data_IF_985384068725
#
_entry.id   IF_985384068725
#
_cell.length_a   1.000
_cell.length_b   1.000
_cell.length_c   1.000
_cell.angle_alpha   90.00
_cell.angle_beta   90.00
_cell.angle_gamma   90.00
#
_symmetry.space_group_name_H-M   'P 1'
#
loop_
_entity.id
_entity.type
_entity.pdbx_description
1 polymer ?
2 non-polymer ?
3 non-polymer ?
4 water ?
#
# COMPACT_ATOMS: atom_id res chain seq x y z
N UNK A 5 8.02 13.68 25.13
CA UNK A 5 7.60 12.27 25.35
C UNK A 5 8.68 11.23 24.99
N UNK A 6 8.89 10.36 25.95
CA UNK A 6 9.90 9.35 25.89
C UNK A 6 9.40 8.24 24.99
N UNK A 7 8.11 8.00 25.02
CA UNK A 7 7.51 7.03 24.14
C UNK A 7 7.73 7.42 22.66
N UNK A 8 7.50 8.71 22.34
CA UNK A 8 7.69 9.19 20.97
C UNK A 8 9.16 9.06 20.56
N UNK A 9 10.05 9.43 21.46
CA UNK A 9 11.49 9.26 21.29
C UNK A 9 11.87 7.79 21.02
N UNK A 10 11.23 6.87 21.72
CA UNK A 10 11.46 5.44 21.52
C UNK A 10 10.97 4.89 20.15
N UNK A 11 9.77 5.32 19.77
CA UNK A 11 9.20 5.01 18.46
C UNK A 11 10.15 5.51 17.36
N UNK A 12 10.54 6.77 17.48
CA UNK A 12 11.40 7.39 16.47
C UNK A 12 12.79 6.73 16.37
N UNK A 13 13.35 6.31 17.50
CA UNK A 13 14.66 5.64 17.45
C UNK A 13 14.54 4.28 16.79
N UNK A 14 13.40 3.62 16.93
CA UNK A 14 13.26 2.35 16.20
C UNK A 14 13.19 2.61 14.67
N UNK A 15 12.44 3.62 14.24
CA UNK A 15 12.45 4.00 12.83
C UNK A 15 13.81 4.51 12.33
N UNK A 16 14.61 5.16 13.19
CA UNK A 16 15.92 5.65 12.68
C UNK A 16 16.82 4.42 12.50
N UNK A 17 16.66 3.42 13.33
CA UNK A 17 17.33 2.15 13.03
C UNK A 17 16.85 1.54 11.75
N UNK A 18 15.55 1.58 11.48
CA UNK A 18 15.02 0.98 10.25
C UNK A 18 15.59 1.77 9.08
N UNK A 19 15.67 3.09 9.26
CA UNK A 19 16.17 4.00 8.19
C UNK A 19 17.62 3.74 7.80
N UNK A 20 18.45 3.45 8.79
CA UNK A 20 19.82 3.08 8.53
C UNK A 20 19.92 1.75 7.76
N UNK A 21 19.09 0.78 8.08
CA UNK A 21 19.19 -0.49 7.39
C UNK A 21 18.71 -0.22 5.96
N UNK A 22 17.61 0.54 5.80
CA UNK A 22 17.11 0.81 4.45
C UNK A 22 18.17 1.50 3.57
N UNK A 23 18.86 2.47 4.17
CA UNK A 23 19.91 3.18 3.48
C UNK A 23 21.03 2.23 3.03
N UNK A 24 21.44 1.31 3.90
CA UNK A 24 22.56 0.38 3.57
C UNK A 24 22.16 -0.64 2.51
N UNK A 25 20.96 -1.22 2.65
CA UNK A 25 20.39 -2.11 1.61
C UNK A 25 20.38 -1.44 0.27
N UNK A 26 19.81 -0.25 0.19
CA UNK A 26 19.77 0.47 -1.07
C UNK A 26 21.15 0.76 -1.67
N UNK A 27 22.14 1.10 -0.86
CA UNK A 27 23.49 1.34 -1.38
C UNK A 27 23.96 0.13 -2.18
N UNK A 28 23.63 -1.07 -1.72
CA UNK A 28 24.19 -2.29 -2.29
C UNK A 28 23.33 -2.97 -3.38
N UNK A 29 22.03 -2.91 -3.18
CA UNK A 29 21.14 -3.70 -3.92
C UNK A 29 21.17 -3.39 -5.40
N UNK A 30 21.06 -4.43 -6.21
CA UNK A 30 20.93 -4.22 -7.66
C UNK A 30 19.69 -3.41 -7.97
N UNK A 31 19.74 -2.58 -9.01
CA UNK A 31 18.59 -1.69 -9.34
C UNK A 31 17.94 -2.24 -10.60
N UNK A 32 16.59 -2.27 -10.67
CA UNK A 32 16.00 -2.91 -11.84
C UNK A 32 16.34 -2.14 -13.09
N UNK A 33 16.56 -2.79 -14.21
CA UNK A 33 16.99 -2.10 -15.46
C UNK A 33 15.81 -1.61 -16.32
N UNK A 34 16.09 -0.66 -17.21
CA UNK A 34 15.16 -0.35 -18.30
C UNK A 34 13.92 0.34 -17.72
N UNK A 35 14.11 1.30 -16.83
CA UNK A 35 12.97 2.02 -16.27
C UNK A 35 13.30 3.51 -16.29
N UNK A 36 12.28 4.33 -16.53
CA UNK A 36 12.37 5.75 -16.34
C UNK A 36 11.44 6.16 -15.18
N UNK A 37 11.89 7.13 -14.42
CA UNK A 37 11.03 7.76 -13.43
C UNK A 37 10.99 9.28 -13.61
N UNK A 38 9.92 9.90 -13.11
CA UNK A 38 9.70 11.33 -13.04
C UNK A 38 9.40 11.61 -11.59
N UNK A 39 10.22 12.45 -10.96
CA UNK A 39 10.16 12.58 -9.50
C UNK A 39 9.59 13.90 -8.96
N UNK A 40 9.07 13.81 -7.74
CA UNK A 40 8.88 15.01 -6.91
C UNK A 40 7.78 15.89 -7.44
N UNK A 41 6.73 15.30 -7.97
CA UNK A 41 5.55 16.10 -8.30
C UNK A 41 4.71 16.44 -7.07
N UNK A 42 4.42 17.72 -6.84
CA UNK A 42 3.43 18.13 -5.81
C UNK A 42 2.07 17.70 -6.28
N UNK A 43 1.31 17.00 -5.43
CA UNK A 43 -0.05 16.62 -5.79
C UNK A 43 -1.08 17.57 -5.19
N UNK A 44 -0.65 18.56 -4.44
CA UNK A 44 -1.52 19.67 -4.05
C UNK A 44 -0.77 20.98 -3.91
N UNK A 45 -1.48 22.07 -3.61
CA UNK A 45 -0.83 23.37 -3.47
C UNK A 45 -0.20 23.49 -2.12
N UNK A 46 0.92 22.83 -1.92
CA UNK A 46 1.60 22.90 -0.65
C UNK A 46 3.07 22.64 -0.80
N UNK A 47 3.80 23.10 0.21
CA UNK A 47 5.25 22.96 0.25
C UNK A 47 5.65 21.82 1.22
N UNK A 48 4.68 21.05 1.73
CA UNK A 48 5.06 19.94 2.61
C UNK A 48 5.75 18.83 1.73
N UNK A 49 7.00 18.47 2.03
CA UNK A 49 7.71 17.57 1.10
C UNK A 49 7.09 16.17 1.01
N UNK A 50 6.27 15.79 1.99
CA UNK A 50 5.59 14.52 1.94
C UNK A 50 4.39 14.53 0.96
N UNK A 51 3.91 15.70 0.59
CA UNK A 51 2.80 15.82 -0.35
C UNK A 51 3.18 15.79 -1.81
N UNK A 52 3.99 14.77 -2.13
CA UNK A 52 4.66 14.65 -3.44
C UNK A 52 4.64 13.21 -3.88
N UNK A 53 4.80 12.97 -5.18
CA UNK A 53 4.80 11.60 -5.70
C UNK A 53 5.85 11.43 -6.84
N UNK A 54 6.15 10.17 -7.12
CA UNK A 54 7.00 9.71 -8.19
C UNK A 54 6.13 8.86 -9.12
N UNK A 55 6.48 8.91 -10.39
CA UNK A 55 5.89 8.10 -11.45
C UNK A 55 7.03 7.30 -12.08
N UNK A 56 6.73 6.09 -12.42
CA UNK A 56 7.71 5.15 -12.97
C UNK A 56 7.14 4.46 -14.20
N UNK A 57 8.01 4.19 -15.14
CA UNK A 57 7.62 3.56 -16.41
C UNK A 57 8.68 2.63 -16.96
N UNK A 58 8.29 1.65 -17.79
CA UNK A 58 9.28 0.95 -18.59
C UNK A 58 10.03 1.94 -19.48
N UNK A 59 11.31 1.73 -19.73
CA UNK A 59 12.03 2.70 -20.56
C UNK A 59 11.50 2.66 -21.98
N UNK A 60 11.05 1.49 -22.45
CA UNK A 60 10.37 1.37 -23.74
C UNK A 60 8.89 0.94 -23.56
N UNK A 61 8.00 1.78 -24.03
CA UNK A 61 6.58 1.53 -23.85
C UNK A 61 6.00 0.77 -25.05
N UNK A 62 5.34 -0.35 -24.76
CA UNK A 62 4.69 -1.14 -25.79
C UNK A 62 3.45 -0.39 -26.34
N UNK A 63 2.73 0.33 -25.48
CA UNK A 63 1.64 1.23 -25.90
C UNK A 63 1.80 2.61 -25.26
N UNK A 64 0.93 3.55 -25.66
CA UNK A 64 0.85 4.94 -25.16
C UNK A 64 0.30 5.07 -23.76
N UNK A 65 -0.54 4.11 -23.39
CA UNK A 65 -0.95 3.94 -22.02
C UNK A 65 -0.70 2.49 -21.63
N UNK A 66 -0.49 2.31 -20.36
CA UNK A 66 -0.16 1.02 -19.75
C UNK A 66 -1.02 0.86 -18.51
N UNK A 67 -1.36 -0.36 -18.14
CA UNK A 67 -2.10 -0.58 -16.91
C UNK A 67 -1.38 0.03 -15.70
N UNK A 68 -2.19 0.45 -14.74
CA UNK A 68 -1.76 1.30 -13.69
C UNK A 68 -1.50 0.49 -12.40
N UNK A 69 -0.37 0.80 -11.72
CA UNK A 69 -0.16 0.40 -10.33
C UNK A 69 0.04 1.63 -9.43
N UNK A 70 -0.68 1.66 -8.32
CA UNK A 70 -0.51 2.72 -7.33
C UNK A 70 -0.09 2.05 -6.01
N UNK A 71 1.07 2.47 -5.50
CA UNK A 71 1.71 1.92 -4.35
C UNK A 71 1.66 2.88 -3.16
N UNK A 72 1.20 2.36 -2.03
CA UNK A 72 1.25 3.01 -0.71
C UNK A 72 2.29 2.33 0.17
N UNK A 73 3.38 3.02 0.46
CA UNK A 73 4.48 2.43 1.23
C UNK A 73 4.15 2.23 2.69
N UNK A 74 4.94 1.41 3.35
CA UNK A 74 4.80 1.09 4.74
C UNK A 74 5.78 1.88 5.59
N UNK A 75 5.93 1.43 6.84
CA UNK A 75 6.72 2.15 7.84
C UNK A 75 5.95 2.51 9.10
N UNK A 76 4.96 1.74 9.47
CA UNK A 76 4.27 1.99 10.75
C UNK A 76 3.61 3.34 10.90
N UNK A 77 3.24 3.97 9.77
CA UNK A 77 2.58 5.30 9.79
C UNK A 77 3.42 6.43 10.30
N UNK A 78 4.61 6.09 10.85
CA UNK A 78 5.53 7.10 11.41
C UNK A 78 6.73 7.35 10.49
N UNK A 79 6.90 6.52 9.47
CA UNK A 79 8.17 6.52 8.73
C UNK A 79 7.97 6.31 7.21
N UNK A 80 8.87 6.88 6.42
CA UNK A 80 8.95 6.59 4.99
C UNK A 80 8.62 7.81 4.21
N UNK A 81 8.78 7.72 2.89
CA UNK A 81 8.46 8.79 1.93
C UNK A 81 8.30 8.14 0.53
N UNK A 82 8.11 8.95 -0.49
CA UNK A 82 7.87 8.45 -1.84
C UNK A 82 9.02 7.67 -2.47
N UNK A 83 10.20 7.78 -1.87
CA UNK A 83 11.41 7.09 -2.33
C UNK A 83 11.63 5.74 -1.66
N UNK A 84 10.96 5.47 -0.54
CA UNK A 84 11.29 4.23 0.20
C UNK A 84 11.15 2.94 -0.64
N UNK A 85 10.08 2.89 -1.43
CA UNK A 85 9.77 1.71 -2.21
C UNK A 85 10.21 1.87 -3.66
N UNK A 86 11.23 2.67 -3.92
CA UNK A 86 11.54 2.93 -5.32
C UNK A 86 11.98 1.67 -6.14
N UNK A 87 12.78 0.79 -5.56
CA UNK A 87 13.23 -0.39 -6.32
C UNK A 87 12.08 -1.34 -6.67
N UNK A 88 11.15 -1.49 -5.72
CA UNK A 88 9.94 -2.21 -5.95
C UNK A 88 9.10 -1.60 -7.03
N UNK A 89 8.84 -0.27 -6.96
CA UNK A 89 8.11 0.42 -7.98
C UNK A 89 8.79 0.32 -9.32
N UNK A 90 10.11 0.46 -9.33
CA UNK A 90 10.84 0.27 -10.58
C UNK A 90 10.66 -1.12 -11.16
N UNK A 91 10.76 -2.16 -10.30
CA UNK A 91 10.53 -3.55 -10.79
C UNK A 91 9.16 -3.65 -11.51
N UNK A 92 8.11 -3.22 -10.82
CA UNK A 92 6.78 -3.40 -11.35
C UNK A 92 6.68 -2.65 -12.67
N UNK A 93 7.22 -1.42 -12.70
CA UNK A 93 7.22 -0.67 -13.93
C UNK A 93 7.95 -1.39 -15.05
N UNK A 94 9.06 -2.02 -14.72
CA UNK A 94 9.89 -2.65 -15.75
C UNK A 94 9.07 -3.75 -16.47
N UNK A 95 7.95 -4.17 -15.91
CA UNK A 95 7.18 -5.32 -16.46
C UNK A 95 6.09 -4.86 -17.36
N UNK A 96 6.01 -3.54 -17.57
CA UNK A 96 5.17 -2.88 -18.59
C UNK A 96 3.99 -2.17 -17.94
N UNK A 97 4.21 -1.60 -16.75
CA UNK A 97 3.14 -0.90 -16.00
C UNK A 97 3.52 0.54 -15.73
N UNK A 98 2.54 1.42 -15.70
CA UNK A 98 2.74 2.75 -15.30
C UNK A 98 2.46 2.84 -13.78
N UNK A 99 3.40 3.35 -13.01
CA UNK A 99 3.37 3.17 -11.52
C UNK A 99 3.42 4.54 -10.79
N UNK A 100 2.54 4.73 -9.83
CA UNK A 100 2.56 5.95 -9.04
C UNK A 100 2.79 5.51 -7.62
N UNK A 101 3.75 6.14 -6.97
CA UNK A 101 3.99 5.97 -5.53
C UNK A 101 4.05 7.35 -4.88
N UNK A 102 3.28 7.53 -3.82
CA UNK A 102 3.12 8.81 -3.11
C UNK A 102 3.72 8.86 -1.72
N UNK A 103 4.10 10.06 -1.33
CA UNK A 103 4.25 10.31 0.08
C UNK A 103 2.94 10.69 0.71
N UNK A 104 2.91 10.50 2.00
CA UNK A 104 1.87 10.99 2.88
C UNK A 104 2.49 11.48 4.23
N UNK A 105 1.91 12.56 4.78
CA UNK A 105 2.40 13.08 6.05
C UNK A 105 2.36 11.98 7.11
N UNK A 106 3.36 11.99 7.97
CA UNK A 106 3.56 10.97 8.99
C UNK A 106 2.99 11.34 10.39
N UNK A 107 2.64 10.33 11.13
CA UNK A 107 2.31 10.48 12.52
C UNK A 107 3.62 10.94 13.12
N UNK A 108 3.55 11.78 14.16
CA UNK A 108 2.36 12.32 14.82
C UNK A 108 1.92 13.69 14.34
N UNK A 109 2.48 14.14 13.24
CA UNK A 109 2.17 15.45 12.66
C UNK A 109 0.73 15.51 12.16
N UNK A 110 0.23 14.37 11.74
CA UNK A 110 -1.13 14.19 11.31
C UNK A 110 -1.66 12.99 12.00
N UNK A 111 -2.93 12.74 11.76
CA UNK A 111 -3.52 11.51 12.22
C UNK A 111 -3.98 10.72 10.98
N UNK A 112 -4.68 9.62 11.19
CA UNK A 112 -5.12 8.79 10.05
C UNK A 112 -5.89 9.58 9.00
N UNK A 113 -6.76 10.50 9.43
CA UNK A 113 -7.59 11.26 8.50
C UNK A 113 -6.69 12.06 7.58
N UNK A 114 -5.60 12.62 8.09
CA UNK A 114 -4.74 13.44 7.20
C UNK A 114 -4.00 12.53 6.20
N UNK A 115 -3.65 11.33 6.64
CA UNK A 115 -2.91 10.35 5.76
C UNK A 115 -3.83 9.83 4.65
N UNK A 116 -5.09 9.60 4.99
CA UNK A 116 -6.13 9.20 4.00
C UNK A 116 -6.37 10.33 3.03
N UNK A 117 -6.39 11.56 3.52
CA UNK A 117 -6.59 12.73 2.63
C UNK A 117 -5.44 12.91 1.64
N UNK A 118 -4.22 12.76 2.11
CA UNK A 118 -3.05 12.78 1.24
C UNK A 118 -3.16 11.73 0.15
N UNK A 119 -3.45 10.48 0.51
CA UNK A 119 -3.56 9.42 -0.45
C UNK A 119 -4.60 9.74 -1.48
N UNK A 120 -5.81 10.16 -1.04
CA UNK A 120 -6.84 10.59 -2.00
C UNK A 120 -6.49 11.78 -2.88
N UNK A 121 -5.72 12.71 -2.33
CA UNK A 121 -5.21 13.81 -3.17
C UNK A 121 -4.27 13.31 -4.26
N UNK A 122 -3.39 12.35 -3.91
CA UNK A 122 -2.53 11.75 -4.92
C UNK A 122 -3.31 11.00 -5.97
N UNK A 123 -4.39 10.32 -5.55
CA UNK A 123 -5.27 9.62 -6.49
C UNK A 123 -6.02 10.60 -7.41
N UNK A 124 -6.48 11.72 -6.86
CA UNK A 124 -7.17 12.75 -7.65
C UNK A 124 -6.24 13.45 -8.64
N UNK A 125 -5.02 13.77 -8.19
CA UNK A 125 -3.98 14.30 -9.09
C UNK A 125 -3.78 13.35 -10.30
N UNK A 126 -3.62 12.07 -10.00
CA UNK A 126 -3.44 11.07 -11.04
C UNK A 126 -4.67 10.96 -12.01
N UNK A 127 -5.90 11.08 -11.51
CA UNK A 127 -7.10 11.07 -12.41
C UNK A 127 -7.08 12.25 -13.35
N UNK A 128 -6.47 13.36 -12.95
CA UNK A 128 -6.36 14.55 -13.82
C UNK A 128 -5.22 14.48 -14.82
N UNK A 129 -4.06 13.98 -14.39
CA UNK A 129 -2.82 14.14 -15.14
C UNK A 129 -2.14 12.86 -15.59
N UNK A 130 -2.57 11.73 -15.07
CA UNK A 130 -1.96 10.45 -15.41
C UNK A 130 -2.18 10.01 -16.84
N UNK A 131 -3.44 9.98 -17.28
CA UNK A 131 -3.70 9.51 -18.64
C UNK A 131 -2.92 10.21 -19.74
N UNK A 132 -2.71 11.51 -19.62
CA UNK A 132 -1.95 12.23 -20.64
C UNK A 132 -0.47 11.82 -20.70
N UNK A 133 0.05 11.13 -19.68
CA UNK A 133 1.46 10.75 -19.66
C UNK A 133 1.66 9.27 -19.53
N UNK A 134 0.62 8.48 -19.83
CA UNK A 134 0.73 7.05 -19.92
C UNK A 134 -0.08 6.14 -19.02
N UNK A 135 -0.88 6.68 -18.12
CA UNK A 135 -1.57 5.83 -17.16
C UNK A 135 -2.95 5.44 -17.70
N UNK A 136 -3.16 4.14 -17.84
CA UNK A 136 -4.51 3.59 -18.20
C UNK A 136 -5.25 3.44 -16.91
N UNK A 137 -6.21 4.35 -16.62
CA UNK A 137 -6.92 4.26 -15.40
C UNK A 137 -8.20 3.34 -15.44
N UNK A 138 -8.39 2.60 -16.49
CA UNK A 138 -9.44 1.58 -16.57
C UNK A 138 -9.00 0.29 -15.90
N UNK A 139 -7.68 0.14 -15.72
CA UNK A 139 -7.08 -1.08 -15.14
C UNK A 139 -6.09 -0.61 -14.07
N UNK A 140 -6.50 -0.68 -12.78
CA UNK A 140 -5.77 -0.13 -11.69
C UNK A 140 -5.56 -1.13 -10.61
N UNK A 141 -4.28 -1.37 -10.30
CA UNK A 141 -3.87 -2.18 -9.18
C UNK A 141 -3.47 -1.24 -8.02
N UNK A 142 -4.20 -1.31 -6.90
CA UNK A 142 -3.82 -0.60 -5.71
C UNK A 142 -3.05 -1.58 -4.81
N UNK A 143 -1.90 -1.17 -4.29
CA UNK A 143 -1.15 -2.02 -3.41
C UNK A 143 -0.48 -1.26 -2.30
N UNK A 144 -0.31 -1.93 -1.17
CA UNK A 144 0.31 -1.32 -0.03
C UNK A 144 0.97 -2.37 0.82
N UNK A 145 2.09 -2.03 1.44
CA UNK A 145 2.82 -3.01 2.30
C UNK A 145 2.82 -2.59 3.79
N UNK A 146 2.48 -3.56 4.67
CA UNK A 146 2.39 -3.28 6.14
C UNK A 146 1.35 -2.15 6.62
N UNK A 147 1.82 -1.02 7.20
CA UNK A 147 0.94 0.13 7.40
C UNK A 147 0.33 0.66 6.07
N UNK A 148 1.11 0.61 4.99
CA UNK A 148 0.64 0.85 3.68
C UNK A 148 -0.43 -0.10 3.22
N UNK A 149 -0.36 -1.37 3.67
CA UNK A 149 -1.47 -2.30 3.44
C UNK A 149 -2.77 -1.97 4.20
N UNK A 150 -2.64 -1.62 5.49
CA UNK A 150 -3.70 -0.95 6.23
C UNK A 150 -4.36 0.18 5.46
N UNK A 151 -3.55 1.13 5.02
CA UNK A 151 -4.03 2.31 4.32
C UNK A 151 -4.71 1.95 3.02
N UNK A 152 -4.12 1.02 2.25
CA UNK A 152 -4.75 0.61 1.02
C UNK A 152 -6.14 -0.03 1.26
N UNK A 153 -6.24 -0.85 2.31
CA UNK A 153 -7.47 -1.58 2.61
C UNK A 153 -8.55 -0.57 2.99
N UNK A 154 -8.21 0.47 3.74
CA UNK A 154 -9.18 1.53 4.07
C UNK A 154 -9.58 2.36 2.84
N UNK A 155 -8.60 2.74 2.05
CA UNK A 155 -8.85 3.53 0.82
C UNK A 155 -9.84 2.82 -0.12
N UNK A 156 -9.66 1.51 -0.27
CA UNK A 156 -10.54 0.69 -1.05
C UNK A 156 -12.02 0.78 -0.59
N UNK A 157 -12.22 0.76 0.70
CA UNK A 157 -13.56 0.82 1.26
C UNK A 157 -14.08 2.23 1.14
N UNK A 158 -13.24 3.19 1.48
CA UNK A 158 -13.64 4.58 1.46
C UNK A 158 -14.10 4.99 0.04
N UNK A 159 -13.39 4.52 -0.98
CA UNK A 159 -13.71 4.82 -2.36
C UNK A 159 -15.11 4.37 -2.77
N UNK A 160 -15.64 3.38 -2.08
CA UNK A 160 -16.95 2.78 -2.36
C UNK A 160 -18.10 3.32 -1.56
N UNK A 161 -17.82 4.16 -0.56
CA UNK A 161 -18.81 4.53 0.46
C UNK A 161 -18.95 6.03 0.59
N UNK A 162 -20.11 6.58 0.26
CA UNK A 162 -20.40 8.02 0.51
C UNK A 162 -20.27 8.37 1.99
N UNK A 163 -20.76 7.51 2.87
CA UNK A 163 -20.64 7.76 4.28
C UNK A 163 -19.18 7.88 4.71
N UNK A 164 -18.30 6.98 4.25
CA UNK A 164 -16.93 7.04 4.74
C UNK A 164 -16.23 8.18 4.09
N UNK A 165 -16.57 8.50 2.85
CA UNK A 165 -16.04 9.65 2.19
C UNK A 165 -16.31 10.91 3.02
N UNK A 166 -17.50 11.03 3.58
CA UNK A 166 -17.88 12.19 4.32
C UNK A 166 -17.13 12.18 5.65
N UNK A 167 -17.08 11.03 6.29
CA UNK A 167 -16.34 10.95 7.55
C UNK A 167 -14.87 11.29 7.40
N UNK A 168 -14.22 10.76 6.36
CA UNK A 168 -12.79 11.02 6.21
C UNK A 168 -12.42 12.32 5.49
N UNK A 169 -13.44 13.02 5.00
CA UNK A 169 -13.31 14.33 4.35
C UNK A 169 -12.69 14.26 2.97
N UNK A 170 -12.99 13.21 2.22
CA UNK A 170 -12.46 13.07 0.86
C UNK A 170 -13.59 12.86 -0.11
N UNK A 171 -13.36 13.09 -1.39
CA UNK A 171 -14.34 12.77 -2.43
C UNK A 171 -13.85 11.54 -3.18
N UNK A 172 -14.77 10.81 -3.80
CA UNK A 172 -14.35 9.67 -4.61
C UNK A 172 -13.57 10.15 -5.83
N UNK A 173 -12.74 9.27 -6.35
CA UNK A 173 -12.01 9.56 -7.55
C UNK A 173 -12.68 8.87 -8.71
N UNK A 174 -12.37 9.36 -9.89
CA UNK A 174 -13.07 8.96 -11.08
C UNK A 174 -12.37 7.75 -11.74
N UNK A 175 -11.99 6.77 -10.93
CA UNK A 175 -11.62 5.48 -11.41
C UNK A 175 -11.82 4.52 -10.28
N UNK A 176 -11.73 3.23 -10.61
CA UNK A 176 -12.05 2.13 -9.71
C UNK A 176 -10.77 1.33 -9.59
N UNK A 177 -10.70 0.52 -8.56
CA UNK A 177 -9.56 -0.39 -8.37
C UNK A 177 -9.98 -1.72 -8.90
N UNK A 178 -9.14 -2.25 -9.78
CA UNK A 178 -9.33 -3.57 -10.34
C UNK A 178 -9.01 -4.68 -9.37
N UNK A 179 -7.93 -4.45 -8.64
CA UNK A 179 -7.52 -5.38 -7.62
C UNK A 179 -6.86 -4.57 -6.52
N UNK A 180 -6.99 -5.06 -5.29
CA UNK A 180 -6.21 -4.51 -4.15
C UNK A 180 -5.33 -5.61 -3.54
N UNK A 181 -4.02 -5.41 -3.64
CA UNK A 181 -3.05 -6.40 -3.15
C UNK A 181 -2.38 -5.84 -1.93
N UNK A 182 -2.50 -6.57 -0.83
CA UNK A 182 -1.97 -6.18 0.46
C UNK A 182 -0.80 -7.06 0.79
N UNK A 183 0.33 -6.44 1.12
CA UNK A 183 1.54 -7.20 1.40
C UNK A 183 1.84 -7.05 2.89
N UNK A 184 1.81 -8.20 3.59
CA UNK A 184 1.92 -8.27 5.03
C UNK A 184 1.18 -7.12 5.77
N UNK A 185 -0.08 -6.96 5.45
CA UNK A 185 -0.79 -5.84 6.00
C UNK A 185 -0.97 -5.94 7.52
N UNK A 186 -1.10 -4.78 8.14
CA UNK A 186 -1.55 -4.62 9.53
C UNK A 186 -2.89 -3.91 9.50
N UNK A 187 -3.90 -4.61 8.96
CA UNK A 187 -5.21 -4.02 8.63
C UNK A 187 -6.14 -3.95 9.86
N UNK A 188 -5.72 -4.58 10.96
CA UNK A 188 -6.51 -4.58 12.23
C UNK A 188 -5.64 -4.13 13.39
N UNK A 189 -5.20 -2.88 13.35
CA UNK A 189 -4.27 -2.38 14.39
C UNK A 189 -4.80 -2.42 15.84
N UNK A 190 -6.13 -2.36 16.02
CA UNK A 190 -6.78 -2.46 17.35
C UNK A 190 -6.36 -3.72 18.03
N UNK A 191 -6.07 -4.77 17.24
CA UNK A 191 -5.57 -6.06 17.81
C UNK A 191 -4.11 -6.06 18.30
N UNK A 192 -3.34 -5.04 17.92
CA UNK A 192 -1.95 -5.00 18.29
C UNK A 192 -1.69 -5.03 19.80
N UNK A 193 -2.39 -4.20 20.59
CA UNK A 193 -2.04 -4.23 22.02
C UNK A 193 -2.34 -5.56 22.70
N UNK A 194 -3.10 -6.43 22.05
CA UNK A 194 -3.33 -7.79 22.56
C UNK A 194 -2.13 -8.67 22.21
N UNK A 195 -1.81 -9.61 23.09
CA UNK A 195 -0.41 -10.05 23.19
C UNK A 195 0.46 -8.78 23.05
N UNK A 196 1.54 -8.80 22.26
CA UNK A 196 2.50 -7.69 22.24
C UNK A 196 3.27 -7.57 23.56
N UNK A 197 2.97 -8.46 24.52
CA UNK A 197 3.64 -8.56 25.82
C UNK A 197 3.91 -7.21 26.47
N UNK A 198 5.18 -6.94 26.76
CA UNK A 198 5.63 -5.66 27.34
C UNK A 198 5.60 -4.45 26.35
N UNK A 199 5.08 -4.65 25.12
CA UNK A 199 4.97 -3.56 24.13
C UNK A 199 3.58 -3.02 24.00
N UNK A 200 2.68 -3.34 24.94
CA UNK A 200 1.27 -2.94 24.79
C UNK A 200 1.15 -1.43 24.88
N UNK A 201 1.91 -0.80 25.76
CA UNK A 201 1.83 0.64 25.91
C UNK A 201 2.27 1.34 24.61
N UNK A 202 3.33 0.83 23.99
CA UNK A 202 3.75 1.37 22.72
C UNK A 202 2.67 1.15 21.65
N UNK A 203 2.04 -0.01 21.64
CA UNK A 203 1.04 -0.27 20.66
C UNK A 203 -0.18 0.65 20.87
N UNK A 204 -0.55 0.89 22.12
CA UNK A 204 -1.63 1.81 22.46
C UNK A 204 -1.28 3.22 21.98
N UNK A 205 -0.02 3.60 22.09
CA UNK A 205 0.46 4.88 21.63
C UNK A 205 0.32 5.08 20.09
N UNK A 206 0.70 4.09 19.30
CA UNK A 206 0.39 4.08 17.88
C UNK A 206 -1.11 4.37 17.65
N UNK A 207 -1.97 3.68 18.38
CA UNK A 207 -3.43 3.76 18.14
C UNK A 207 -3.97 5.14 18.47
N UNK A 208 -3.42 5.75 19.51
CA UNK A 208 -3.83 7.11 19.88
C UNK A 208 -3.37 8.12 18.86
N UNK A 209 -2.20 7.88 18.25
CA UNK A 209 -1.71 8.79 17.22
C UNK A 209 -2.48 8.66 15.92
N UNK A 210 -2.88 7.44 15.60
CA UNK A 210 -3.70 7.20 14.45
C UNK A 210 -5.07 7.88 14.61
N UNK A 211 -5.70 7.73 15.78
CA UNK A 211 -7.04 8.28 15.97
C UNK A 211 -7.04 9.80 16.21
N UNK A 212 -5.92 10.37 16.63
CA UNK A 212 -5.92 11.79 17.09
C UNK A 212 -6.98 12.06 18.15
N UNK A 213 -7.41 11.06 18.91
CA UNK A 213 -8.54 11.21 19.84
C UNK A 213 -9.90 11.36 19.21
N UNK A 214 -10.02 11.28 17.90
CA UNK A 214 -11.32 11.41 17.26
C UNK A 214 -12.01 10.06 17.32
N UNK A 215 -13.16 9.98 18.03
CA UNK A 215 -13.86 8.70 18.23
C UNK A 215 -14.37 8.13 16.91
N UNK A 216 -14.67 8.99 15.96
CA UNK A 216 -15.05 8.47 14.67
C UNK A 216 -13.87 7.70 13.99
N UNK A 217 -12.63 8.18 14.17
CA UNK A 217 -11.46 7.45 13.67
C UNK A 217 -11.24 6.17 14.45
N UNK A 218 -11.43 6.22 15.76
CA UNK A 218 -11.32 5.03 16.60
C UNK A 218 -12.25 3.93 16.05
N UNK A 219 -13.47 4.33 15.65
CA UNK A 219 -14.51 3.42 15.18
C UNK A 219 -14.35 3.05 13.75
N UNK A 220 -13.31 3.62 13.11
CA UNK A 220 -13.08 3.32 11.75
C UNK A 220 -11.63 3.12 11.42
N UNK A 221 -10.89 2.56 12.36
CA UNK A 221 -9.43 2.44 12.28
C UNK A 221 -9.06 1.05 11.64
N UNK A 222 -9.97 0.09 11.65
CA UNK A 222 -9.74 -1.25 11.20
C UNK A 222 -10.54 -1.58 9.97
N UNK A 223 -9.90 -2.36 9.08
CA UNK A 223 -10.61 -2.89 7.91
C UNK A 223 -11.95 -3.51 8.29
N UNK A 224 -12.02 -4.24 9.40
CA UNK A 224 -13.29 -4.87 9.87
C UNK A 224 -14.41 -3.82 10.12
N UNK A 225 -14.04 -2.58 10.46
CA UNK A 225 -15.01 -1.53 10.72
C UNK A 225 -15.43 -0.82 9.45
N UNK A 226 -14.56 -0.73 8.41
CA UNK A 226 -14.96 -0.07 7.18
C UNK A 226 -15.53 -0.98 6.04
N UNK A 227 -15.36 -2.27 6.17
CA UNK A 227 -15.76 -3.24 5.13
C UNK A 227 -17.26 -3.40 5.07
N UNK A 228 -17.91 -3.14 6.18
CA UNK A 228 -19.33 -3.56 6.40
C UNK A 228 -20.23 -3.05 5.29
N UNK A 229 -20.82 -3.97 4.54
CA UNK A 229 -21.94 -3.69 3.63
C UNK A 229 -21.59 -3.18 2.25
N UNK A 230 -20.33 -3.31 1.83
CA UNK A 230 -19.90 -2.65 0.64
C UNK A 230 -19.66 -3.68 -0.41
N UNK A 231 -19.78 -3.32 -1.66
CA UNK A 231 -19.44 -4.22 -2.76
C UNK A 231 -18.02 -3.86 -3.18
N UNK A 232 -17.04 -4.75 -2.95
CA UNK A 232 -15.67 -4.33 -3.04
C UNK A 232 -14.98 -5.01 -4.25
N UNK A 233 -13.90 -4.42 -4.76
CA UNK A 233 -13.09 -5.23 -5.64
C UNK A 233 -12.48 -6.47 -4.99
N UNK A 234 -11.89 -7.34 -5.82
CA UNK A 234 -11.13 -8.48 -5.28
C UNK A 234 -9.86 -7.99 -4.60
N UNK A 235 -9.40 -8.77 -3.60
CA UNK A 235 -8.16 -8.58 -2.86
C UNK A 235 -7.25 -9.72 -3.15
N UNK A 236 -5.97 -9.44 -2.95
CA UNK A 236 -4.92 -10.48 -2.94
C UNK A 236 -4.11 -10.25 -1.68
N UNK A 237 -3.98 -11.28 -0.86
CA UNK A 237 -3.21 -11.17 0.38
C UNK A 237 -1.89 -11.88 0.22
N UNK A 238 -0.79 -11.11 0.42
CA UNK A 238 0.56 -11.61 0.18
C UNK A 238 1.31 -11.50 1.49
N UNK A 239 2.04 -12.55 1.81
CA UNK A 239 2.91 -12.54 2.98
C UNK A 239 3.39 -13.95 3.30
N UNK A 240 3.55 -14.23 4.58
CA UNK A 240 4.07 -15.59 4.96
C UNK A 240 4.24 -15.79 6.46
N UNK A 241 4.47 -17.07 6.81
CA UNK A 241 4.42 -17.46 8.16
C UNK A 241 5.53 -16.83 8.92
N UNK A 242 6.59 -16.37 8.24
CA UNK A 242 7.70 -15.64 8.89
C UNK A 242 7.61 -14.11 8.90
N UNK A 243 6.47 -13.57 8.49
CA UNK A 243 6.14 -12.16 8.73
C UNK A 243 5.97 -11.99 10.23
N UNK A 244 6.64 -11.00 10.83
CA UNK A 244 6.42 -10.72 12.29
C UNK A 244 4.97 -10.40 12.56
N UNK A 245 4.26 -9.93 11.54
CA UNK A 245 2.82 -9.63 11.68
C UNK A 245 1.88 -10.64 11.02
N UNK A 246 2.32 -11.89 10.95
CA UNK A 246 1.51 -12.94 10.30
C UNK A 246 0.17 -13.07 10.97
N UNK A 247 0.10 -12.85 12.28
CA UNK A 247 -1.24 -12.90 12.95
C UNK A 247 -2.23 -11.89 12.38
N UNK A 248 -1.73 -10.76 11.90
CA UNK A 248 -2.61 -9.75 11.26
C UNK A 248 -3.17 -10.25 9.96
N UNK A 249 -2.36 -11.02 9.21
CA UNK A 249 -2.86 -11.68 8.00
C UNK A 249 -3.94 -12.75 8.29
N UNK A 250 -3.74 -13.49 9.38
CA UNK A 250 -4.73 -14.49 9.79
C UNK A 250 -6.02 -13.84 10.17
N UNK A 251 -5.92 -12.76 10.91
CA UNK A 251 -7.08 -12.01 11.34
C UNK A 251 -7.85 -11.42 10.15
N UNK A 252 -7.13 -10.84 9.18
CA UNK A 252 -7.78 -10.29 8.01
C UNK A 252 -8.55 -11.35 7.14
N UNK A 253 -8.04 -12.59 7.08
CA UNK A 253 -8.72 -13.60 6.29
C UNK A 253 -10.12 -13.92 6.92
N UNK A 254 -10.14 -14.00 8.22
CA UNK A 254 -11.39 -14.14 8.99
C UNK A 254 -12.36 -13.02 8.63
N UNK A 255 -11.89 -11.76 8.63
CA UNK A 255 -12.78 -10.61 8.17
C UNK A 255 -13.21 -10.75 6.72
N UNK A 256 -12.30 -11.11 5.82
CA UNK A 256 -12.68 -11.38 4.43
C UNK A 256 -13.82 -12.43 4.34
N UNK A 257 -13.59 -13.57 5.00
CA UNK A 257 -14.62 -14.67 4.91
C UNK A 257 -15.95 -14.23 5.45
N UNK A 258 -15.92 -13.55 6.58
CA UNK A 258 -17.15 -13.07 7.21
C UNK A 258 -17.89 -12.04 6.39
N UNK A 259 -17.17 -11.30 5.54
CA UNK A 259 -17.79 -10.27 4.72
C UNK A 259 -17.94 -10.60 3.24
N UNK A 260 -17.75 -11.85 2.87
CA UNK A 260 -17.84 -12.29 1.47
C UNK A 260 -17.00 -11.44 0.52
N UNK A 261 -15.76 -11.15 0.93
CA UNK A 261 -14.80 -10.42 0.11
C UNK A 261 -14.25 -11.45 -0.82
N UNK A 262 -14.16 -11.18 -2.10
CA UNK A 262 -13.42 -12.06 -3.03
C UNK A 262 -11.90 -11.87 -2.95
N UNK A 263 -11.17 -12.97 -2.78
CA UNK A 263 -9.74 -12.85 -2.57
C UNK A 263 -8.98 -14.08 -2.99
N UNK A 264 -7.68 -13.89 -3.21
CA UNK A 264 -6.72 -14.97 -3.46
C UNK A 264 -5.58 -14.72 -2.51
N UNK A 265 -4.69 -15.68 -2.37
CA UNK A 265 -3.57 -15.49 -1.45
C UNK A 265 -2.29 -15.93 -2.11
N UNK A 266 -1.18 -15.40 -1.64
CA UNK A 266 0.16 -15.94 -1.94
C UNK A 266 0.90 -15.83 -0.58
N UNK A 267 0.72 -16.86 0.22
CA UNK A 267 1.28 -16.94 1.62
C UNK A 267 2.40 -17.96 1.66
N UNK A 268 3.62 -17.52 1.97
CA UNK A 268 4.77 -18.37 1.99
C UNK A 268 4.82 -19.16 3.31
N UNK A 269 5.00 -20.45 3.24
CA UNK A 269 5.09 -21.20 4.51
C UNK A 269 6.46 -21.07 5.20
N UNK A 270 6.56 -21.45 6.45
CA UNK A 270 7.80 -21.38 7.17
C UNK A 270 8.87 -22.22 6.51
N UNK A 271 8.44 -23.30 5.86
CA UNK A 271 9.39 -24.18 5.20
C UNK A 271 10.13 -23.52 4.04
N UNK A 272 9.53 -22.48 3.44
CA UNK A 272 10.19 -21.68 2.41
C UNK A 272 11.36 -20.78 2.93
N UNK A 273 11.55 -20.73 4.23
CA UNK A 273 12.81 -20.25 4.79
C UNK A 273 12.72 -18.98 5.62
N UNK A 274 13.74 -18.74 6.44
CA UNK A 274 13.78 -17.70 7.42
C UNK A 274 13.95 -16.31 6.76
N UNK A 275 14.44 -16.29 5.54
CA UNK A 275 14.67 -15.05 4.81
C UNK A 275 13.38 -14.32 4.36
N UNK A 276 12.26 -15.03 4.34
CA UNK A 276 10.97 -14.52 3.77
C UNK A 276 10.24 -13.77 4.85
N UNK A 277 10.88 -12.68 5.27
CA UNK A 277 10.34 -12.01 6.42
C UNK A 277 9.49 -10.89 5.93
N UNK A 278 9.19 -9.98 6.85
CA UNK A 278 8.23 -8.94 6.59
C UNK A 278 8.62 -8.12 5.36
N UNK A 279 7.61 -7.90 4.54
CA UNK A 279 7.69 -7.22 3.28
C UNK A 279 8.90 -7.60 2.40
N UNK A 280 9.34 -8.87 2.43
CA UNK A 280 10.57 -9.28 1.67
C UNK A 280 10.46 -8.96 0.16
N UNK A 281 9.27 -9.12 -0.40
CA UNK A 281 9.10 -8.92 -1.85
C UNK A 281 9.11 -7.44 -2.28
N UNK A 282 8.98 -6.53 -1.34
CA UNK A 282 9.13 -5.09 -1.57
C UNK A 282 10.58 -4.66 -1.32
N UNK A 283 11.14 -5.15 -0.23
CA UNK A 283 12.50 -4.75 0.12
C UNK A 283 13.60 -5.42 -0.70
N UNK A 284 13.31 -6.59 -1.29
CA UNK A 284 14.30 -7.35 -2.04
C UNK A 284 13.77 -7.85 -3.41
N UNK A 285 13.62 -6.92 -4.33
CA UNK A 285 12.86 -7.23 -5.52
C UNK A 285 13.52 -8.36 -6.32
N UNK A 286 14.87 -8.45 -6.24
CA UNK A 286 15.70 -9.31 -7.09
C UNK A 286 15.76 -10.78 -6.61
N UNK A 287 15.31 -11.07 -5.38
CA UNK A 287 15.25 -12.47 -4.96
C UNK A 287 14.25 -13.25 -5.79
N UNK A 288 14.57 -14.55 -6.13
CA UNK A 288 13.63 -15.39 -6.89
C UNK A 288 12.21 -15.41 -6.31
N UNK A 289 12.05 -15.50 -5.00
CA UNK A 289 10.69 -15.54 -4.36
C UNK A 289 9.93 -14.16 -4.51
N UNK A 290 10.69 -13.09 -4.50
CA UNK A 290 10.14 -11.75 -4.71
C UNK A 290 9.67 -11.65 -6.13
N UNK A 291 10.52 -12.08 -7.06
CA UNK A 291 10.11 -12.13 -8.48
C UNK A 291 8.79 -12.95 -8.65
N UNK A 292 8.75 -14.13 -8.05
CA UNK A 292 7.61 -15.01 -8.21
C UNK A 292 6.36 -14.38 -7.67
N UNK A 293 6.48 -13.82 -6.47
CA UNK A 293 5.37 -13.20 -5.80
C UNK A 293 4.85 -12.00 -6.61
N UNK A 294 5.76 -11.14 -7.01
CA UNK A 294 5.37 -9.94 -7.72
C UNK A 294 4.80 -10.19 -9.10
N UNK A 295 5.39 -11.11 -9.86
CA UNK A 295 4.80 -11.53 -11.18
C UNK A 295 3.43 -12.17 -10.97
N UNK A 296 3.28 -13.01 -9.96
CA UNK A 296 1.99 -13.62 -9.66
C UNK A 296 0.89 -12.55 -9.42
N UNK A 297 1.25 -11.51 -8.65
CA UNK A 297 0.38 -10.38 -8.38
C UNK A 297 -0.01 -9.67 -9.68
N UNK A 298 0.98 -9.42 -10.53
CA UNK A 298 0.72 -8.74 -11.77
C UNK A 298 -0.09 -9.62 -12.69
N UNK A 299 0.11 -10.94 -12.64
CA UNK A 299 -0.72 -11.87 -13.44
C UNK A 299 -2.21 -11.93 -13.03
N UNK A 300 -2.44 -11.89 -11.73
CA UNK A 300 -3.74 -11.85 -11.16
C UNK A 300 -4.46 -10.57 -11.60
N UNK A 301 -3.75 -9.47 -11.59
CA UNK A 301 -4.18 -8.18 -12.06
C UNK A 301 -4.52 -8.24 -13.56
N UNK A 302 -3.64 -8.81 -14.37
CA UNK A 302 -3.92 -8.96 -15.77
C UNK A 302 -5.14 -9.83 -16.04
N UNK A 303 -5.34 -10.88 -15.25
CA UNK A 303 -6.46 -11.82 -15.50
C UNK A 303 -7.78 -11.07 -15.23
N UNK A 304 -7.82 -10.27 -14.15
CA UNK A 304 -9.01 -9.51 -13.82
C UNK A 304 -9.23 -8.42 -14.86
N UNK A 305 -8.15 -7.76 -15.32
CA UNK A 305 -8.27 -6.72 -16.36
C UNK A 305 -8.84 -7.32 -17.66
N UNK A 306 -8.42 -8.54 -18.01
CA UNK A 306 -8.91 -9.21 -19.23
C UNK A 306 -10.42 -9.57 -19.08
N UNK A 307 -10.83 -10.13 -17.94
CA UNK A 307 -12.23 -10.40 -17.65
C UNK A 307 -13.08 -9.11 -17.71
N UNK A 308 -12.61 -8.05 -17.07
CA UNK A 308 -13.27 -6.75 -17.22
C UNK A 308 -13.42 -6.36 -18.74
N UNK A 309 -12.36 -6.47 -19.53
CA UNK A 309 -12.46 -6.14 -20.98
C UNK A 309 -13.50 -7.00 -21.72
N UNK A 310 -13.54 -8.28 -21.42
CA UNK A 310 -14.55 -9.18 -22.00
C UNK A 310 -15.94 -8.80 -21.56
N UNK A 311 -16.11 -8.55 -20.25
CA UNK A 311 -17.40 -8.13 -19.71
C UNK A 311 -17.88 -6.81 -20.39
N UNK A 312 -16.93 -5.96 -20.79
CA UNK A 312 -17.30 -4.66 -21.29
C UNK A 312 -17.24 -4.62 -22.81
N UNK A 313 -17.21 -5.79 -23.42
CA UNK A 313 -17.25 -5.91 -24.90
C UNK A 313 -16.16 -5.09 -25.50
N UNK A 314 -14.98 -5.19 -24.90
CA UNK A 314 -13.86 -4.38 -25.32
C UNK A 314 -12.56 -5.19 -25.45
N UNK A 315 -12.66 -6.47 -25.78
CA UNK A 315 -11.51 -7.37 -25.63
C UNK A 315 -10.42 -7.09 -26.66
X LIG B 1 4.58 -0.65 8.26
X LIG B 1 4.72 -2.05 8.91
X LIG B 1 3.67 -2.32 10.35
X LIG B 1 4.28 -1.72 11.59
X LIG B 1 3.15 -1.52 12.64
X LIG B 1 3.87 -1.29 13.95
X LIG B 1 2.96 -1.57 15.12
X LIG B 1 3.77 -1.16 16.33
X LIG B 1 3.35 -1.88 17.62
X LIG B 1 4.26 -1.45 18.75
X LIG B 1 6.26 -2.22 9.13
X LIG B 1 6.66 -3.57 9.05
X LIG B 1 7.86 -3.93 9.92
X LIG B 1 7.52 -3.81 11.32
X LIG B 1 7.94 -2.64 12.05
X LIG B 1 8.68 -3.03 13.32
X LIG B 1 9.00 -1.77 14.14
X LIG B 1 8.02 -1.49 15.25
X LIG B 1 9.06 -3.12 9.42
X LIG B 1 9.34 -3.59 8.11
X LIG B 1 10.52 -3.03 7.55
X LIG B 1 10.29 -1.58 7.10
X LIG B 1 8.95 -1.39 6.39
X LIG B 1 8.85 0.05 5.92
X LIG C 1 6.88 11.92 29.50
X LIG C 1 7.98 11.85 28.85
X LIG C 1 6.13 10.91 29.76
X LIG C 1 6.40 13.26 29.96
X LIG D 1 3.77 -20.07 -2.38
X LIG D 1 3.26 -19.93 -3.52
X LIG D 1 3.22 -19.54 -1.39
X LIG D 1 5.05 -20.83 -2.25
#
# INVERSE_FOLDING_TARGET
MADEEAMLAKVQASWAQTAARDKARYADERVPEDVHWETEYRYEQSADPQQTLNLYYPAKRRNATMPTVIDIHGGGWFYGDRNLNRNYCRYLASQGYAVMGMGYRLLPDVDLRGQIQDIFASLRWLSHFGPQRGFDLDHVLLTGDSAGGHLASLVACIQQSAELQELFGVSRVNFNFTLVALVCPVAEPSKLPEAAGDMSDMAAFYLDKLSGGDQALVDHLNFSQVVKGLDLPPFMLIGGQNDSFYLQSQALLKVFDANHVTYTTKLWPASAGPHLKHVFNVQHWEWPESIETNLEMLRTFDALSKQQDQAEENEFE
2HD O20 P9 C8 C7 C6 C5 C4 C3 C2 C1 O10 C11 C12 O21 C22 C23 C24 C25 C13 O14 C15 C16 C17 C18
ACT C O OXT CH3
ACT C O OXT CH3
#
